data_IF_022273430234
#
_entry.id   IF_022273430234
#
_cell.length_a   1.000
_cell.length_b   1.000
_cell.length_c   1.000
_cell.angle_alpha   90.00
_cell.angle_beta   90.00
_cell.angle_gamma   90.00
#
_symmetry.space_group_name_H-M   'P 1'
#
loop_
_entity.id
_entity.type
_entity.pdbx_description
1 polymer ?
#
# COMPACT_ATOMS: atom_id res chain seq x y z
N UNK A 1 -8.85 12.89 6.77
CA UNK A 1 -8.36 12.89 5.61
C UNK A 1 -7.71 11.28 4.99
N UNK A 2 -8.43 10.83 3.72
CA UNK A 2 -7.40 9.63 3.67
C UNK A 2 -5.96 9.84 2.73
N UNK A 3 -5.14 9.09 2.78
CA UNK A 3 -3.61 8.64 2.25
C UNK A 3 -3.52 8.18 0.40
N UNK A 4 -3.85 9.48 0.19
CA UNK A 4 -3.48 8.97 -1.48
C UNK A 4 -2.47 8.41 -2.07
N UNK A 5 -2.45 7.21 -2.40
CA UNK A 5 -1.20 6.88 -3.38
C UNK A 5 -1.34 7.30 -4.82
N UNK A 6 -0.26 8.14 -5.46
CA UNK A 6 -0.16 8.17 -6.63
C UNK A 6 0.12 6.78 -7.51
N UNK A 7 -0.59 6.79 -8.98
CA UNK A 7 -0.33 5.56 -9.88
C UNK A 7 1.34 5.96 -10.34
N UNK A 8 1.99 4.97 -10.73
CA UNK A 8 3.28 4.58 -11.67
C UNK A 8 2.99 5.99 -12.96
N UNK A 9 3.74 7.09 -12.91
CA UNK A 9 3.93 7.64 -14.48
C UNK A 9 3.63 6.50 -15.72
N UNK A 10 3.29 7.03 -16.70
CA UNK A 10 2.95 5.85 -17.97
C UNK A 10 4.08 5.58 -18.32
N UNK A 11 3.82 4.14 -19.36
CA UNK A 11 5.12 3.57 -19.43
C UNK A 11 5.83 4.08 -20.69
N UNK A 12 7.19 4.60 -20.57
CA UNK A 12 7.45 5.15 -21.74
C UNK A 12 7.46 4.20 -23.13
N UNK A 13 7.02 4.66 -24.44
CA UNK A 13 6.45 3.84 -25.75
C UNK A 13 7.96 3.13 -26.34
N UNK A 14 7.80 2.25 -26.29
CA UNK A 14 9.58 1.49 -27.47
C UNK A 14 9.49 2.04 -28.48
N UNK A 15 10.90 2.26 -29.12
CA UNK A 15 10.87 2.97 -30.09
C UNK A 15 10.80 2.07 -31.05
N UNK A 16 10.31 2.54 -32.17
CA UNK A 16 9.83 1.52 -33.18
C UNK A 16 10.85 1.70 -34.15
N UNK A 17 11.37 0.50 -33.98
CA UNK A 17 12.85 0.06 -34.69
C UNK A 17 12.50 0.23 -36.31
N UNK A 18 11.97 1.07 -36.93
CA UNK A 18 11.74 0.92 -38.58
C UNK A 18 12.72 0.75 -39.52
N UNK A 19 13.71 -0.09 -39.28
CA UNK A 19 14.85 -0.60 -39.98
C UNK A 19 14.79 -0.24 -40.77
N UNK A 20 13.67 -0.75 -41.79
CA UNK A 20 13.31 -0.55 -43.44
C UNK A 20 13.07 0.84 -43.54
N UNK A 21 12.92 2.24 -42.80
CA UNK A 21 12.61 3.36 -43.31
C UNK A 21 14.30 4.18 -43.23
N UNK A 22 14.93 3.73 -41.86
CA UNK A 22 15.96 4.07 -41.74
C UNK A 22 17.51 3.70 -42.26
N UNK A 23 17.16 2.18 -42.88
CA UNK A 23 18.25 1.89 -43.60
C UNK A 23 17.92 1.75 -45.70
N UNK A 24 16.97 1.50 -45.88
CA UNK A 24 16.54 2.21 -46.26
C UNK A 24 17.05 2.98 -47.57
N UNK A 25 17.22 4.24 -47.35
CA UNK A 25 18.03 5.36 -48.41
C UNK A 25 19.06 5.38 -48.77
N UNK A 26 20.13 5.35 -47.67
CA UNK A 26 21.17 5.05 -48.13
C UNK A 26 21.87 3.35 -48.99
N UNK A 27 20.85 2.63 -48.64
CA UNK A 27 21.00 1.24 -49.59
C UNK A 27 20.74 1.49 -50.62
N UNK A 28 19.26 1.63 -51.06
CA UNK A 28 18.61 2.53 -51.85
C UNK A 28 20.19 3.39 -52.85
N UNK A 29 20.38 4.20 -52.57
CA UNK A 29 21.12 5.22 -53.06
C UNK A 29 22.65 4.11 -53.26
N UNK A 30 23.07 3.31 -52.64
CA UNK A 30 23.92 2.91 -52.86
C UNK A 30 24.22 1.58 -54.43
N UNK A 31 23.07 0.65 -54.17
CA UNK A 31 22.42 0.25 -55.60
C UNK A 31 22.14 1.20 -56.64
N UNK A 32 21.64 2.17 -56.57
CA UNK A 32 21.43 3.18 -57.72
C UNK A 32 22.79 3.74 -57.98
N UNK A 33 23.93 4.08 -57.56
CA UNK A 33 25.17 4.30 -57.93
C UNK A 33 25.69 2.87 -58.48
N UNK A 34 25.79 1.99 -57.87
CA UNK A 34 25.91 0.52 -58.44
C UNK A 34 25.47 0.33 -59.74
N UNK A 35 24.42 0.64 -60.25
CA UNK A 35 23.41 0.29 -61.67
C UNK A 35 24.32 1.46 -62.48
N UNK A 36 23.96 2.93 -62.22
CA UNK A 36 24.59 4.18 -63.19
C UNK A 36 26.58 3.84 -63.43
N UNK A 37 27.45 3.02 -62.67
CA UNK A 37 28.12 3.10 -62.92
C UNK A 37 28.87 1.58 -64.27
N UNK A 38 27.72 1.35 -64.26
CA UNK A 38 27.48 0.95 -66.22
C UNK A 38 27.38 1.58 -67.17
N UNK A 39 27.11 2.82 -67.23
CA UNK A 39 26.85 3.76 -68.15
C UNK A 39 27.52 4.78 -68.19
N UNK A 40 28.35 4.80 -66.94
CA UNK A 40 29.17 6.23 -66.90
C UNK A 40 30.62 6.17 -67.34
N UNK A 41 31.10 5.73 -68.29
CA UNK A 41 32.72 5.45 -69.07
C UNK A 41 33.66 6.56 -68.86
N UNK A 42 33.91 7.11 -67.97
CA UNK A 42 34.59 8.53 -67.49
C UNK A 42 34.83 9.35 -66.21
N UNK A 43 33.73 8.88 -65.39
CA UNK A 43 34.06 9.41 -63.95
C UNK A 43 35.24 8.69 -63.21
N UNK A 44 35.87 9.89 -62.75
CA UNK A 44 37.17 10.10 -61.85
C UNK A 44 36.81 8.93 -60.20
N UNK A 45 37.99 7.89 -60.51
CA UNK A 45 37.90 6.81 -59.28
C UNK A 45 37.87 7.41 -58.11
N UNK A 46 38.00 8.66 -57.83
CA UNK A 46 37.95 9.49 -56.50
C UNK A 46 37.11 9.91 -56.02
N UNK A 47 35.92 9.91 -56.72
CA UNK A 47 34.69 11.00 -56.94
C UNK A 47 33.19 9.83 -56.12
N UNK A 48 34.02 8.62 -56.67
CA UNK A 48 33.20 7.11 -56.76
C UNK A 48 34.00 6.55 -54.87
N UNK A 49 35.03 6.47 -54.99
CA UNK A 49 35.40 6.13 -53.39
C UNK A 49 34.90 7.38 -52.43
N UNK A 50 35.09 8.53 -52.79
CA UNK A 50 34.13 9.30 -51.56
C UNK A 50 33.08 9.06 -51.94
N UNK A 51 32.17 8.63 -52.91
CA UNK A 51 30.26 8.31 -52.48
C UNK A 51 30.21 7.23 -51.52
N UNK A 52 30.80 6.25 -51.80
CA UNK A 52 31.16 5.01 -51.33
C UNK A 52 31.22 5.50 -49.84
N UNK A 53 32.69 6.05 -49.25
CA UNK A 53 33.05 6.32 -48.25
C UNK A 53 31.67 7.00 -47.09
N UNK A 54 31.07 8.30 -48.26
CA UNK A 54 29.93 9.16 -47.62
C UNK A 54 28.69 8.33 -46.84
N UNK A 55 28.59 7.08 -47.85
CA UNK A 55 27.12 6.44 -47.69
C UNK A 55 27.76 5.30 -46.48
N UNK A 56 28.84 4.80 -46.39
CA UNK A 56 29.29 3.91 -45.14
C UNK A 56 28.96 4.33 -44.35
N UNK A 57 29.26 6.05 -43.52
CA UNK A 57 29.57 6.68 -42.62
C UNK A 57 27.78 7.41 -42.34
N UNK A 58 26.73 7.31 -43.54
CA UNK A 58 25.34 7.04 -43.32
C UNK A 58 24.37 5.88 -42.54
N UNK A 59 25.03 4.75 -43.20
CA UNK A 59 24.87 3.53 -42.45
C UNK A 59 25.21 3.36 -40.90
N UNK A 60 26.56 3.46 -41.12
CA UNK A 60 27.27 3.95 -39.27
C UNK A 60 26.57 4.42 -38.61
N UNK A 61 26.02 6.01 -38.78
CA UNK A 61 25.35 6.64 -38.33
C UNK A 61 24.05 6.41 -37.73
N UNK A 62 23.42 5.62 -38.62
CA UNK A 62 21.87 5.23 -38.83
C UNK A 62 21.86 4.08 -37.40
N UNK A 63 22.56 3.39 -37.79
CA UNK A 63 22.99 2.08 -36.67
C UNK A 63 23.29 2.19 -35.52
N UNK A 64 24.09 3.49 -35.25
CA UNK A 64 24.01 4.38 -34.27
C UNK A 64 23.08 4.92 -33.30
N UNK A 65 22.22 5.92 -34.23
CA UNK A 65 21.71 6.12 -33.91
C UNK A 65 20.32 5.29 -32.87
N UNK A 66 19.95 3.96 -33.81
CA UNK A 66 19.04 3.40 -33.25
C UNK A 66 19.65 2.33 -31.84
N UNK A 67 20.75 2.07 -31.64
CA UNK A 67 21.67 1.68 -30.78
C UNK A 67 20.89 2.90 -29.27
N UNK A 68 21.26 4.34 -29.86
CA UNK A 68 21.29 5.06 -28.99
C UNK A 68 19.97 5.63 -28.44
N UNK A 69 19.33 5.06 -29.48
CA UNK A 69 17.22 5.21 -28.80
C UNK A 69 17.02 4.05 -27.70
N UNK A 70 17.30 2.81 -27.94
CA UNK A 70 17.46 1.69 -27.01
C UNK A 70 17.80 1.64 -26.26
N UNK A 71 19.06 2.40 -25.74
CA UNK A 71 20.11 2.71 -24.57
C UNK A 71 18.91 3.89 -23.76
N UNK A 72 18.67 4.57 -24.53
CA UNK A 72 17.74 5.98 -23.82
C UNK A 72 16.18 5.14 -23.17
N UNK A 73 15.66 4.57 -24.22
CA UNK A 73 14.42 3.68 -23.44
C UNK A 73 14.73 3.36 -22.34
N UNK A 74 15.78 2.12 -22.32
CA UNK A 74 16.04 1.09 -21.10
C UNK A 74 16.37 2.38 -19.73
N UNK A 75 17.34 3.22 -20.55
CA UNK A 75 17.68 4.23 -19.43
C UNK A 75 16.40 4.98 -18.63
N UNK A 76 15.35 5.26 -19.53
CA UNK A 76 14.42 5.87 -18.73
C UNK A 76 13.28 4.80 -18.23
N UNK A 77 13.18 3.66 -18.58
CA UNK A 77 12.56 2.87 -17.75
C UNK A 77 12.87 2.39 -16.51
N UNK A 78 14.42 2.44 -16.57
CA UNK A 78 15.03 2.76 -15.18
C UNK A 78 15.04 3.29 -14.08
N UNK A 79 14.97 4.64 -14.24
CA UNK A 79 14.70 6.16 -13.71
C UNK A 79 13.01 5.86 -13.05
N UNK A 80 12.01 5.62 -14.67
CA UNK A 80 11.18 5.90 -13.74
C UNK A 80 11.03 4.96 -12.72
N UNK A 81 11.31 3.20 -12.93
CA UNK A 81 11.43 2.59 -11.77
C UNK A 81 11.55 2.69 -10.37
N UNK A 82 13.18 3.49 -10.41
CA UNK A 82 13.76 3.48 -9.56
C UNK A 82 13.19 4.78 -8.36
N UNK A 83 12.73 5.67 -9.30
CA UNK A 83 11.46 7.34 -8.63
C UNK A 83 10.24 6.71 -8.36
N UNK A 84 9.44 5.65 -8.70
CA UNK A 84 8.58 5.06 -8.07
C UNK A 84 8.73 4.56 -7.14
N UNK A 85 9.77 3.97 -6.85
CA UNK A 85 10.24 3.06 -5.85
C UNK A 85 10.24 3.83 -4.47
N UNK A 86 11.40 4.96 -4.94
CA UNK A 86 11.27 5.79 -3.52
C UNK A 86 10.52 6.55 -3.52
N UNK A 87 9.43 6.66 -4.17
CA UNK A 87 8.43 7.51 -4.12
C UNK A 87 7.67 6.37 -2.95
N UNK A 88 7.53 5.28 -3.13
CA UNK A 88 6.73 4.15 -2.70
C UNK A 88 7.16 3.94 -1.25
N UNK A 89 8.34 4.16 -1.22
CA UNK A 89 9.04 3.89 0.41
C UNK A 89 9.13 5.25 0.84
N UNK A 90 9.11 6.46 0.22
CA UNK A 90 8.51 7.13 1.10
C UNK A 90 7.40 7.74 1.89
N UNK A 91 6.15 7.11 1.23
CA UNK A 91 4.78 6.72 1.54
C UNK A 91 4.70 5.92 2.52
N UNK A 92 5.65 4.64 2.20
CA UNK A 92 5.66 3.25 3.55
C UNK A 92 5.72 4.05 4.87
N UNK A 93 6.98 4.88 4.81
CA UNK A 93 7.21 5.21 5.98
C UNK A 93 6.48 6.62 6.75
N UNK A 94 5.46 7.11 5.59
CA UNK A 94 4.42 8.09 6.16
C UNK A 94 3.64 7.16 6.70
N UNK A 95 2.61 6.25 6.02
CA UNK A 95 1.71 5.34 6.40
C UNK A 95 2.10 4.61 7.88
N UNK A 96 3.12 4.02 8.13
CA UNK A 96 3.25 3.40 9.09
C UNK A 96 3.47 4.56 10.60
N UNK A 97 3.62 6.07 10.40
CA UNK A 97 4.25 6.66 11.41
C UNK A 97 2.36 7.47 11.60
N UNK A 98 1.45 7.65 10.37
CA UNK A 98 0.20 7.19 10.32
C UNK A 98 -0.39 6.63 11.60
N UNK A 99 -0.19 4.91 10.95
CA UNK A 99 -0.54 3.94 12.09
C UNK A 99 -0.07 3.64 12.97
N UNK A 100 1.13 4.23 13.39
CA UNK A 100 1.65 4.42 14.97
C UNK A 100 0.98 5.30 15.70
N UNK A 101 0.51 6.94 15.36
CA UNK A 101 -0.13 7.38 15.72
C UNK A 101 -1.25 7.00 16.23
N UNK A 102 -2.11 6.16 14.96
CA UNK A 102 -3.54 5.96 15.14
C UNK A 102 -3.86 4.85 16.31
N UNK A 103 -2.40 3.78 16.42
CA UNK A 103 -2.53 3.40 17.52
C UNK A 103 -2.01 3.45 18.52
N UNK A 104 -1.37 4.89 18.84
CA UNK A 104 -0.85 4.75 20.49
C UNK A 104 -2.27 6.13 20.70
N UNK A 105 -2.88 6.49 19.87
CA UNK A 105 -4.81 7.02 20.31
C UNK A 105 -5.47 5.96 20.74
N UNK A 106 -5.52 4.67 19.91
CA UNK A 106 -6.36 3.74 20.62
C UNK A 106 -5.92 3.36 21.76
N UNK A 107 -4.60 3.27 22.18
CA UNK A 107 -3.82 2.48 23.49
C UNK A 107 -4.60 3.74 24.49
N UNK A 108 -4.36 5.20 24.18
CA UNK A 108 -4.61 6.05 24.90
C UNK A 108 -6.32 6.34 25.49
N UNK A 109 -6.55 5.69 24.23
CA UNK A 109 -8.85 5.34 24.60
C UNK A 109 -9.02 4.30 25.21
N UNK A 110 -8.37 3.26 25.12
CA UNK A 110 -9.11 1.81 25.39
C UNK A 110 -7.72 1.42 26.20
N UNK A 111 -7.90 1.15 27.59
CA UNK A 111 -7.00 0.89 28.52
C UNK A 111 -7.01 -1.00 28.34
N UNK A 112 -5.88 -1.74 28.71
CA UNK A 112 -6.12 -3.08 28.86
C UNK A 112 -6.32 -2.96 30.33
N UNK A 113 -6.85 -4.03 30.60
CA UNK A 113 -7.73 -4.49 32.06
C UNK A 113 -6.84 -3.96 33.18
N UNK A 114 -5.56 -4.52 32.81
CA UNK A 114 -3.93 -4.17 33.84
C UNK A 114 -3.88 -2.93 33.77
N UNK A 115 -4.12 -1.91 33.30
CA UNK A 115 -3.79 -0.73 33.41
C UNK A 115 -5.00 -0.17 33.95
N UNK A 116 -6.58 -0.45 33.67
CA UNK A 116 -7.67 -0.35 34.69
C UNK A 116 -7.53 -0.52 35.96
N UNK A 117 -7.21 -1.45 36.21
CA UNK A 117 -6.52 -1.91 38.14
C UNK A 117 -5.72 -0.86 38.22
N UNK A 118 -4.74 -0.87 37.43
CA UNK A 118 -3.56 0.54 37.89
C UNK A 118 -4.65 1.47 37.91
N UNK A 119 -5.37 2.17 37.35
CA UNK A 119 -5.97 3.65 37.22
C UNK A 119 -6.93 3.09 38.65
N UNK A 120 -7.58 2.41 38.88
CA UNK A 120 -8.30 2.18 39.85
C UNK A 120 -7.33 1.94 41.21
N UNK A 121 -6.81 1.02 41.47
CA UNK A 121 -5.15 1.23 42.81
C UNK A 121 -5.08 2.58 42.93
N UNK A 122 -4.31 3.53 41.86
CA UNK A 122 -4.07 5.13 42.06
C UNK A 122 -5.21 6.20 42.40
N UNK A 123 -6.66 5.97 41.90
CA UNK A 123 -7.49 6.83 41.91
C UNK A 123 -7.21 8.02 40.80
N UNK A 124 -7.01 7.22 39.85
CA UNK A 124 -6.89 8.30 38.62
C UNK A 124 -8.21 9.12 37.87
N UNK A 125 -7.80 10.37 37.66
CA UNK A 125 -9.06 11.04 36.77
C UNK A 125 -9.39 10.39 35.85
N UNK A 126 -9.21 9.81 35.30
CA UNK A 126 -9.82 8.85 33.87
C UNK A 126 -10.66 7.61 34.59
N UNK A 127 -10.69 7.59 35.75
CA UNK A 127 -12.17 6.75 36.19
C UNK A 127 -13.29 7.51 36.06
N UNK A 128 -14.77 6.76 35.78
CA UNK A 128 -15.54 6.94 35.72
C UNK A 128 -15.82 8.41 34.71
N UNK A 129 -15.04 8.37 33.58
CA UNK A 129 -15.28 9.16 32.81
C UNK A 129 -15.96 9.74 31.85
N UNK A 130 -16.59 8.18 31.43
CA UNK A 130 -17.55 7.77 30.54
C UNK A 130 -19.39 7.99 30.55
N UNK A 131 -20.03 8.46 30.28
CA UNK A 131 -21.27 9.22 30.38
C UNK A 131 -22.01 9.02 29.24
N UNK A 132 -23.69 8.63 28.84
CA UNK A 132 -24.29 8.16 28.18
C UNK A 132 -24.67 9.31 26.89
N UNK A 133 -23.61 10.39 27.07
CA UNK A 133 -24.10 10.83 25.82
C UNK A 133 -22.85 10.75 25.11
N UNK A 134 -21.67 10.18 25.58
CA UNK A 134 -20.58 9.40 24.98
C UNK A 134 -20.62 8.72 24.10
N UNK A 135 -19.78 8.41 22.22
CA UNK A 135 -20.21 8.18 21.78
C UNK A 135 -19.86 6.56 21.94
N UNK A 136 -18.34 6.86 23.07
CA UNK A 136 -18.20 5.54 23.39
C UNK A 136 -18.41 4.82 24.67
N UNK A 137 -19.68 5.26 25.00
CA UNK A 137 -20.41 4.89 26.11
C UNK A 137 -20.91 2.93 26.24
N UNK A 138 -20.35 2.45 27.21
CA UNK A 138 -20.04 0.82 27.05
C UNK A 138 -19.32 0.08 25.98
N UNK A 139 -18.68 0.93 25.42
CA UNK A 139 -17.36 0.54 24.61
C UNK A 139 -16.35 -0.28 25.45
N UNK A 140 -16.50 -1.70 25.23
CA UNK A 140 -15.46 -2.58 26.32
C UNK A 140 -14.47 -3.03 25.55
N UNK A 141 -13.72 -2.85 26.35
CA UNK A 141 -11.92 -3.70 25.60
C UNK A 141 -12.03 -4.93 25.56
N UNK A 142 -11.89 -6.00 24.40
CA UNK A 142 -12.38 -7.78 24.74
C UNK A 142 -10.20 -8.13 24.92
N UNK A 143 -9.19 -6.91 24.04
CA UNK A 143 -7.91 -7.30 23.74
C UNK A 143 -7.65 -7.12 22.77
N UNK A 144 -6.66 -7.44 22.54
CA UNK A 144 -5.64 -7.06 20.96
C UNK A 144 -5.98 -7.83 19.90
N UNK A 145 -6.00 -7.08 18.84
CA UNK A 145 -6.09 -8.60 17.58
C UNK A 145 -5.94 -6.92 16.10
N UNK A 146 -5.71 -7.33 15.11
CA UNK A 146 -6.09 -6.70 14.03
C UNK A 146 -7.34 -5.71 13.79
N UNK A 147 -7.20 -4.21 13.74
CA UNK A 147 -8.41 -3.72 13.83
C UNK A 147 -8.34 -2.77 12.48
N UNK A 148 -9.29 -2.55 11.44
CA UNK A 148 -9.35 -2.09 10.25
C UNK A 148 -8.91 -0.33 10.42
N UNK A 149 -7.81 0.05 9.67
CA UNK A 149 -7.54 1.35 10.01
C UNK A 149 -8.87 2.54 9.93
N UNK A 150 -9.45 4.03 10.43
CA UNK A 150 -10.15 4.75 10.18
C UNK A 150 -9.15 5.82 9.40
N UNK A 151 -8.28 5.64 8.92
CA UNK A 151 -7.50 6.42 7.81
C UNK A 151 -7.53 5.37 6.60
N UNK A 152 -8.44 5.17 6.05
CA UNK A 152 -8.21 4.22 4.84
C UNK A 152 -7.12 4.83 3.67
N UNK A 153 -6.86 4.15 2.79
CA UNK A 153 -5.64 3.96 1.93
C UNK A 153 -6.72 4.30 0.45
N UNK A 154 -6.44 5.49 0.13
CA UNK A 154 -7.30 5.81 -1.52
C UNK A 154 -6.06 5.56 -2.68
N UNK A 155 -6.83 4.33 -2.97
CA UNK A 155 -6.13 4.11 -4.30
C UNK A 155 -6.90 4.27 -6.02
N UNK A 156 -6.89 5.22 -6.46
CA UNK A 156 -7.61 5.34 -7.72
C UNK A 156 -7.01 4.96 -8.88
N UNK A 157 -7.49 3.54 -9.11
CA UNK A 157 -7.51 2.65 -10.03
C UNK A 157 -7.60 3.63 -11.59
N UNK A 158 -7.17 4.36 -12.04
CA UNK A 158 -7.19 4.43 -13.55
C UNK A 158 -7.76 3.36 -14.18
N UNK A 159 -8.76 3.64 -14.88
CA UNK A 159 -9.33 2.40 -15.89
C UNK A 159 -8.55 2.53 -16.81
N UNK A 160 -7.31 2.33 -16.89
CA UNK A 160 -6.37 2.24 -18.18
C UNK A 160 -6.48 1.00 -18.81
N UNK A 161 -6.99 0.87 -20.49
CA UNK A 161 -7.00 0.13 -21.59
C UNK A 161 -5.77 -0.31 -22.41
N UNK A 162 -4.43 -0.08 -21.34
CA UNK A 162 -3.00 -0.31 -21.48
C UNK A 162 -2.80 -1.04 -20.76
N UNK A 163 -1.60 -2.06 -21.16
CA UNK A 163 -1.26 -3.36 -20.79
C UNK A 163 -0.37 -2.69 -19.17
N UNK A 164 -0.98 -2.99 -18.24
CA UNK A 164 -0.65 -2.58 -16.98
C UNK A 164 0.76 -3.65 -16.62
N UNK A 165 1.70 -2.68 -16.31
CA UNK A 165 2.90 -2.77 -15.82
C UNK A 165 2.88 -3.15 -14.44
N UNK A 166 4.00 -4.13 -13.79
CA UNK A 166 4.60 -4.34 -12.49
C UNK A 166 4.43 -3.35 -11.52
N UNK A 167 4.71 -2.29 -12.08
CA UNK A 167 4.66 -1.31 -10.83
C UNK A 167 2.97 -1.06 -11.27
N UNK A 168 2.35 -0.84 -11.42
CA UNK A 168 0.73 -0.87 -11.48
C UNK A 168 -0.08 -1.74 -10.46
N UNK A 169 0.73 -2.74 -10.06
CA UNK A 169 -0.23 -3.55 -8.99
C UNK A 169 0.23 -2.92 -7.70
N UNK A 170 1.55 -2.43 -7.19
CA UNK A 170 2.16 -1.93 -6.51
C UNK A 170 1.14 -1.23 -5.37
N UNK A 171 0.53 -0.18 -5.85
CA UNK A 171 -0.66 0.37 -4.62
C UNK A 171 -1.22 -0.22 -4.10
N UNK A 172 -1.95 -1.27 -4.87
CA UNK A 172 -2.57 -2.06 -4.21
C UNK A 172 -2.56 -3.20 -3.30
N UNK A 173 -1.50 -3.49 -3.51
CA UNK A 173 -0.30 -4.19 -2.16
C UNK A 173 -0.32 -3.30 -1.21
N UNK A 174 0.12 -2.34 -1.35
CA UNK A 174 0.37 -1.37 -0.49
C UNK A 174 -0.90 -0.96 -0.05
N UNK A 175 -1.82 -0.87 -0.11
CA UNK A 175 -2.72 -0.51 0.92
C UNK A 175 -3.84 -1.61 1.18
N UNK A 176 -3.13 -2.92 0.77
CA UNK A 176 -3.88 -4.30 1.69
C UNK A 176 -3.09 -4.34 2.58
N UNK A 177 -1.87 -3.98 2.47
CA UNK A 177 -0.60 -4.40 3.76
C UNK A 177 -0.88 -3.55 4.85
N UNK A 178 -1.20 -2.38 4.73
CA UNK A 178 -1.75 -1.26 5.70
C UNK A 178 -2.50 -1.65 5.71
N UNK A 179 -3.63 -2.01 5.28
CA UNK A 179 -5.53 -2.01 5.71
C UNK A 179 -5.47 -1.94 7.33
N UNK A 180 -4.70 -2.67 7.96
CA UNK A 180 -5.22 -2.83 9.49
C UNK A 180 -4.31 -2.27 10.22
N UNK A 181 -4.50 -2.21 11.26
CA UNK A 181 -3.64 -1.90 12.35
C UNK A 181 -3.24 -2.90 13.17
N UNK A 182 -2.09 -3.49 13.61
CA UNK A 182 -1.26 -4.74 13.92
C UNK A 182 -1.69 -4.72 15.69
N UNK A 183 -2.29 -5.74 16.49
CA UNK A 183 -1.99 -5.29 17.62
C UNK A 183 -2.96 -4.26 18.56
N UNK A 184 -3.66 -4.13 17.65
CA UNK A 184 -4.79 -2.73 18.07
C UNK A 184 -5.27 -3.00 18.96
N UNK A 185 -6.18 -2.27 20.36
CA UNK A 185 -7.32 -2.40 21.32
C UNK A 185 -8.79 -2.72 20.38
N UNK A 186 -9.26 -4.59 20.29
CA UNK A 186 -10.27 -4.84 20.19
C UNK A 186 -11.09 -4.13 20.95
N UNK A 187 -12.70 -3.61 20.60
CA UNK A 187 -13.31 -3.04 21.32
C UNK A 187 -14.22 -3.87 20.88
N UNK A 188 -15.88 -3.87 21.59
CA UNK A 188 -17.02 -4.03 21.66
C UNK A 188 -18.29 -3.16 21.93
N UNK A 189 -19.09 -2.19 21.19
CA UNK A 189 -20.11 -1.93 21.57
C UNK A 189 -21.14 -2.59 22.31
N UNK A 190 -21.09 -2.58 23.80
CA UNK A 190 -22.43 -2.72 24.32
C UNK A 190 -23.63 -2.05 24.04
N UNK A 191 -23.77 -0.75 23.79
CA UNK A 191 -24.67 -0.32 23.56
C UNK A 191 -25.21 -0.55 22.54
N UNK A 192 -24.97 -1.20 21.29
CA UNK A 192 -25.37 -1.24 19.82
C UNK A 192 -25.67 -2.64 19.89
N UNK A 193 -25.38 -3.71 20.58
CA UNK A 193 -25.76 -5.09 20.70
C UNK A 193 -26.81 -5.36 21.54
N UNK A 194 -27.73 -5.95 21.09
CA UNK A 194 -28.91 -6.67 21.63
C UNK A 194 -28.45 -8.01 22.39
N UNK A 195 -27.72 -8.83 22.14
CA UNK A 195 -27.31 -9.69 22.97
C UNK A 195 -25.70 -9.85 22.00
N UNK A 196 -25.00 -10.02 22.94
CA UNK A 196 -23.34 -10.92 23.03
C UNK A 196 -23.11 -12.18 23.37
N UNK A 197 -22.78 -12.84 22.59
CA UNK A 197 -22.56 -14.30 22.72
C UNK A 197 -20.96 -14.40 22.67
N UNK A 198 -20.47 -14.86 24.04
CA UNK A 198 -19.06 -15.20 24.00
C UNK A 198 -18.68 -16.81 24.36
N UNK A 199 -18.01 -17.68 23.26
CA UNK A 199 -18.01 -19.17 23.31
C UNK A 199 -16.29 -19.25 23.41
N UNK A 200 -15.86 -19.96 23.99
CA UNK A 200 -14.68 -20.63 24.39
C UNK A 200 -14.52 -21.69 25.65
N UNK A 201 -13.28 -21.85 25.65
CA UNK A 201 -12.91 -22.73 26.47
C UNK A 201 -13.67 -21.97 28.70
N UNK A 202 -13.72 -22.78 29.62
CA UNK A 202 -14.57 -22.22 30.92
C UNK A 202 -13.14 -21.23 31.08
N UNK A 203 -11.71 -21.53 31.17
CA UNK A 203 -10.85 -20.56 31.54
C UNK A 203 -11.33 -19.13 31.23
N UNK A 204 -10.90 -19.42 29.91
CA UNK A 204 -11.05 -18.22 29.20
C UNK A 204 -11.85 -17.15 29.13
N UNK A 205 -13.35 -18.15 29.03
CA UNK A 205 -14.46 -16.97 29.05
C UNK A 205 -14.49 -16.64 30.85
N UNK A 206 -14.04 -17.31 31.61
CA UNK A 206 -13.83 -16.31 33.07
C UNK A 206 -13.29 -15.06 32.52
N UNK A 207 -11.74 -15.18 32.07
CA UNK A 207 -10.76 -14.42 32.16
C UNK A 207 -11.95 -13.30 31.57
N UNK A 208 -11.94 -13.38 30.52
CA UNK A 208 -12.87 -12.60 29.53
C UNK A 208 -14.21 -12.21 30.06
N UNK A 209 -14.97 -12.65 30.72
CA UNK A 209 -16.24 -11.89 31.52
C UNK A 209 -15.13 -10.91 32.96
N UNK A 210 -14.27 -11.45 33.50
CA UNK A 210 -13.62 -10.53 34.54
C UNK A 210 -13.09 -9.15 33.95
N UNK A 211 -12.84 -9.75 32.59
CA UNK A 211 -11.84 -7.99 31.96
C UNK A 211 -13.30 -7.05 31.61
N UNK A 212 -14.36 -7.75 31.03
CA UNK A 212 -15.41 -6.66 30.66
C UNK A 212 -15.56 -6.24 31.83
N UNK A 213 -15.96 -6.73 33.21
CA UNK A 213 -16.48 -6.10 34.23
C UNK A 213 -15.99 -5.16 34.69
N UNK A 214 -13.95 -5.36 34.92
CA UNK A 214 -13.24 -4.53 35.20
C UNK A 214 -13.39 -3.09 34.33
N UNK A 215 -13.46 -3.28 33.24
CA UNK A 215 -13.91 -2.42 32.14
C UNK A 215 -14.72 -1.87 32.55
N UNK A 216 -16.09 -1.96 32.62
CA UNK A 216 -17.52 -1.41 32.77
C UNK A 216 -17.66 -0.44 34.35
N UNK A 217 -16.86 -1.36 35.27
CA UNK A 217 -16.50 -0.53 36.22
C UNK A 217 -15.97 0.40 36.59
N UNK A 218 -14.88 0.54 35.89
CA UNK A 218 -13.44 1.63 35.82
C UNK A 218 -13.77 2.75 34.90
N UNK A 219 -14.28 2.52 34.17
CA UNK A 219 -14.53 3.82 33.01
C UNK A 219 -15.83 4.60 33.06
N UNK A 220 -17.23 3.77 33.04
CA UNK A 220 -18.64 3.92 33.32
C UNK A 220 -18.47 4.80 34.21
N UNK A 221 -19.39 5.58 34.36
CA UNK A 221 -20.32 6.08 35.33
C UNK A 221 -21.15 5.32 36.09
N UNK A 222 -21.17 5.51 37.33
CA UNK A 222 -21.54 4.08 38.13
C UNK A 222 -23.26 4.59 37.97
N UNK A 223 -23.21 5.92 38.41
CA UNK A 223 -24.85 6.10 38.79
C UNK A 223 -25.85 6.01 37.81
N UNK A 224 -25.26 5.43 35.94
CA UNK A 224 -25.94 5.15 34.98
C UNK A 224 -25.93 3.45 34.74
N UNK A 225 -25.49 2.95 35.18
CA UNK A 225 -25.30 1.54 35.06
C UNK A 225 -25.29 0.85 36.33
N UNK A 226 -26.39 -0.42 35.71
CA UNK A 226 -26.62 -1.58 37.16
C UNK A 226 -26.48 -2.60 36.22
N UNK A 227 -25.41 -3.41 36.58
CA UNK A 227 -24.91 -4.88 36.34
C UNK A 227 -24.97 -6.13 37.26
N UNK A 228 -26.03 -6.56 36.68
CA UNK A 228 -26.97 -7.79 36.89
C UNK A 228 -25.87 -9.19 36.69
N UNK A 229 -25.15 -9.92 37.23
CA UNK A 229 -24.55 -11.44 37.26
C UNK A 229 -25.30 -12.53 37.56
N UNK A 230 -25.50 -13.53 36.71
CA UNK A 230 -26.60 -14.95 37.01
C UNK A 230 -25.41 -15.78 36.52
N UNK A 231 -24.60 -16.30 38.07
CA UNK A 231 -23.53 -17.08 37.74
C UNK A 231 -24.01 -18.68 38.35
N UNK A 232 -24.01 -19.92 37.55
CA UNK A 232 -24.14 -20.97 37.97
C UNK A 232 -23.16 -21.24 38.52
N UNK A 233 -23.39 -21.75 40.15
CA UNK A 233 -22.44 -22.65 41.02
C UNK A 233 -22.06 -23.75 40.37
N UNK A 234 -21.29 -24.27 39.68
CA UNK A 234 -21.05 -25.78 39.15
C UNK A 234 -20.15 -26.96 40.65
N UNK A 235 -19.84 -26.35 41.56
CA UNK A 235 -19.00 -26.62 42.85
C UNK A 235 -20.38 -27.37 43.35
N UNK A 236 -21.40 -26.99 44.03
CA UNK A 236 -22.67 -27.83 44.37
C UNK A 236 -22.62 -29.25 43.96
N UNK A 237 -22.54 -29.97 42.72
CA UNK A 237 -23.27 -30.94 41.89
C UNK A 237 -22.11 -31.76 42.19
N UNK A 238 -20.75 -31.66 42.64
CA UNK A 238 -19.91 -33.17 42.92
C UNK A 238 -20.21 -33.54 44.33
N UNK A 239 -20.45 -32.92 45.14
CA UNK A 239 -20.93 -33.73 46.65
C UNK A 239 -21.65 -34.71 46.23
N UNK A 240 -22.30 -35.08 45.77
CA UNK A 240 -23.08 -36.42 46.22
C UNK A 240 -23.09 -37.66 44.88
#
# INVERSE_FOLDING_TARGET
TPIDILEPGTVPKKPELNLITTLFPPVFMMAMMMLLKGTMSGSSSSFMMFSVCSMGVGVLTSIFGIVNREKQYKKTCIERQDTYKLYIEKKRKEIENIRREELDCLNDQYYSTVQDISHIENFDTTLFDRIPTDHDFLEVYLGRGNVESLRQINYKKQEKLEVGDELSSIPNHVADEYRDIEKAPLTLSLRDANAVGIVGNEESLYCMMKNIIVDIISRQYYGDINLYALIEDRKSTRLN
#
